data_IF_789973689024
#
_entry.id   IF_789973689024
#
_cell.length_a   1.000
_cell.length_b   1.000
_cell.length_c   1.000
_cell.angle_alpha   90.00
_cell.angle_beta   90.00
_cell.angle_gamma   90.00
#
_symmetry.space_group_name_H-M   'P 1'
#
loop_
_entity.id
_entity.type
_entity.pdbx_description
1 polymer ?
#
# COMPACT_ATOMS: atom_id res chain seq x y z
N UNK A 1 -10.89 8.46 -6.09
CA UNK A 1 -11.27 6.60 -6.21
C UNK A 1 -10.95 6.08 -7.50
N UNK A 2 -10.98 7.33 -8.41
CA UNK A 2 -10.40 6.60 -10.24
C UNK A 2 -9.17 5.86 -10.03
N UNK A 3 -7.90 6.88 -9.71
CA UNK A 3 -6.79 6.38 -9.84
C UNK A 3 -6.81 5.33 -8.47
N UNK A 4 -7.37 5.04 -7.58
CA UNK A 4 -7.28 3.39 -6.64
C UNK A 4 -7.91 2.61 -7.41
N UNK A 5 -9.04 2.74 -8.15
CA UNK A 5 -9.19 1.66 -9.25
C UNK A 5 -8.58 1.24 -10.33
N UNK A 6 -7.89 2.26 -10.96
CA UNK A 6 -6.49 2.31 -11.70
C UNK A 6 -5.43 1.31 -11.36
N UNK A 7 -5.17 1.27 -9.95
CA UNK A 7 -4.25 0.46 -9.48
C UNK A 7 -5.25 -0.72 -9.51
N UNK A 8 -6.17 -0.97 -9.50
CA UNK A 8 -6.52 -2.21 -8.70
C UNK A 8 -6.09 -3.30 -10.12
N UNK A 9 -6.54 -2.09 -10.85
CA UNK A 9 -6.46 -2.88 -12.51
C UNK A 9 -5.09 -3.28 -13.04
N UNK A 10 -4.68 -2.67 -12.48
CA UNK A 10 -2.89 -2.99 -13.50
C UNK A 10 -2.33 -3.82 -12.51
N UNK A 11 -2.46 -3.79 -11.09
CA UNK A 11 -2.45 -5.14 -9.96
C UNK A 11 -2.55 -6.29 -11.00
N UNK A 12 -4.33 -6.42 -11.01
CA UNK A 12 -4.72 -7.85 -11.46
C UNK A 12 -3.89 -8.17 -13.16
N UNK A 13 -3.90 -7.08 -13.86
CA UNK A 13 -3.16 -7.61 -15.06
C UNK A 13 -2.00 -8.07 -15.24
N UNK A 14 -1.18 -7.51 -14.01
CA UNK A 14 0.34 -7.56 -13.32
C UNK A 14 0.41 -9.38 -13.14
N UNK A 15 -0.86 -9.61 -12.83
CA UNK A 15 -0.81 -11.15 -11.93
C UNK A 15 -1.14 -11.73 -13.10
N UNK A 16 -2.21 -11.41 -14.16
CA UNK A 16 -1.95 -12.33 -14.86
C UNK A 16 -1.06 -12.21 -16.07
N UNK A 17 -0.09 -11.47 -16.04
CA UNK A 17 0.70 -11.53 -16.95
C UNK A 17 2.12 -12.59 -16.54
N UNK A 18 2.15 -12.74 -15.11
CA UNK A 18 3.25 -13.55 -14.74
C UNK A 18 2.90 -14.66 -14.44
N UNK A 19 2.28 -15.75 -15.34
CA UNK A 19 1.89 -17.38 -15.60
C UNK A 19 3.31 -17.94 -15.22
N UNK A 20 4.40 -17.15 -14.93
CA UNK A 20 5.89 -18.11 -14.61
C UNK A 20 6.35 -17.94 -13.25
N UNK A 21 5.38 -17.16 -11.99
CA UNK A 21 6.02 -16.72 -11.13
C UNK A 21 7.45 -16.41 -10.42
N UNK A 22 7.85 -15.81 -11.84
CA UNK A 22 9.51 -14.64 -11.97
C UNK A 22 8.88 -13.72 -11.17
N UNK A 23 8.18 -12.95 -11.54
CA UNK A 23 7.50 -11.66 -10.68
C UNK A 23 6.77 -11.50 -9.36
N UNK A 24 6.74 -12.79 -8.81
CA UNK A 24 5.48 -12.91 -7.42
C UNK A 24 6.00 -11.91 -6.32
N UNK A 25 7.12 -11.75 -5.72
CA UNK A 25 7.26 -10.56 -4.63
C UNK A 25 6.88 -9.24 -4.93
N UNK A 26 7.33 -8.70 -6.36
CA UNK A 26 6.65 -7.31 -6.72
C UNK A 26 5.31 -7.48 -6.81
N UNK A 27 4.81 -8.38 -7.25
CA UNK A 27 3.06 -8.59 -7.32
C UNK A 27 2.43 -8.69 -6.03
N UNK A 28 3.05 -9.43 -5.13
CA UNK A 28 2.14 -9.37 -4.10
C UNK A 28 2.40 -8.09 -3.36
N UNK A 29 3.86 -7.73 -3.36
CA UNK A 29 3.85 -5.86 -2.59
C UNK A 29 3.44 -4.90 -3.26
N UNK A 30 2.82 -4.91 -4.63
CA UNK A 30 2.01 -4.66 -5.29
C UNK A 30 0.83 -4.37 -5.06
N UNK A 31 -0.10 -5.59 -4.46
CA UNK A 31 -1.10 -6.22 -3.94
C UNK A 31 -1.68 -5.38 -2.37
N UNK A 32 -0.47 -5.56 -1.77
CA UNK A 32 -0.36 -5.06 -0.56
C UNK A 32 -0.69 -3.40 -0.43
N UNK A 33 0.43 -2.82 -1.55
CA UNK A 33 0.56 -1.31 -1.58
C UNK A 33 -1.10 -0.84 -2.24
N UNK A 34 -1.64 -1.83 -2.83
CA UNK A 34 -3.06 -1.42 -3.71
C UNK A 34 -3.96 -1.39 -2.61
N UNK A 35 -3.87 -2.26 -1.70
CA UNK A 35 -5.19 -2.52 -0.31
C UNK A 35 -5.01 -1.85 0.78
N UNK A 36 -3.34 -0.92 1.20
CA UNK A 36 -3.27 -0.24 1.99
C UNK A 36 -3.50 0.77 1.49
N UNK A 37 -3.49 1.07 0.49
CA UNK A 37 -3.95 2.74 -0.56
C UNK A 37 -5.55 3.01 -0.50
N UNK A 38 -5.91 1.82 -0.53
CA UNK A 38 -7.29 1.85 -0.60
C UNK A 38 -8.28 2.46 0.93
N UNK A 39 -7.70 1.54 1.97
CA UNK A 39 -7.96 1.97 3.04
C UNK A 39 -8.16 3.23 3.62
N UNK A 40 -6.30 3.66 3.39
CA UNK A 40 -5.81 5.13 4.20
C UNK A 40 -6.77 5.87 2.93
N UNK A 41 -7.07 5.76 2.05
CA UNK A 41 -7.99 6.83 0.67
C UNK A 41 -9.43 6.48 1.14
N UNK A 42 -10.23 5.63 1.77
CA UNK A 42 -11.34 5.58 2.28
C UNK A 42 -11.56 5.84 3.67
N UNK A 43 -10.42 6.15 4.49
CA UNK A 43 -10.62 6.84 5.77
C UNK A 43 -10.34 8.39 5.57
N UNK A 44 -9.62 8.86 4.88
CA UNK A 44 -10.09 10.34 4.70
C UNK A 44 -11.15 10.83 3.71
N UNK A 45 -11.48 10.00 2.63
CA UNK A 45 -12.90 10.01 2.13
C UNK A 45 -14.04 10.30 3.41
N UNK A 46 -14.16 9.09 3.86
CA UNK A 46 -15.57 8.80 5.09
C UNK A 46 -14.70 9.79 5.63
N UNK A 47 -13.88 10.56 6.31
CA UNK A 47 -13.32 11.11 7.60
C UNK A 47 -13.18 10.67 8.56
N UNK A 48 -13.00 9.56 8.69
CA UNK A 48 -12.18 8.38 10.09
C UNK A 48 -11.89 9.26 10.70
N UNK A 49 -11.67 9.88 12.20
CA UNK A 49 -10.98 10.19 12.87
C UNK A 49 -9.81 8.96 13.57
N UNK A 50 -8.48 9.58 13.64
CA UNK A 50 -7.94 8.43 14.11
C UNK A 50 -7.73 8.53 15.83
N UNK A 51 -7.56 7.44 15.98
CA UNK A 51 -7.81 7.45 17.47
C UNK A 51 -6.76 8.42 18.61
N UNK A 52 -6.64 8.85 19.79
CA UNK A 52 -5.83 8.92 20.40
C UNK A 52 -4.47 8.83 20.69
N UNK A 53 -4.27 7.06 20.37
CA UNK A 53 -2.88 6.56 20.36
C UNK A 53 -2.47 6.32 18.83
N UNK A 54 -2.94 6.97 17.91
CA UNK A 54 -3.28 6.50 16.50
C UNK A 54 -2.59 7.72 16.34
N UNK A 55 -2.71 8.82 16.67
CA UNK A 55 -2.35 10.29 16.45
C UNK A 55 -0.83 10.20 17.05
N UNK A 56 -0.69 9.91 18.53
CA UNK A 56 0.88 9.61 18.97
C UNK A 56 1.54 9.23 18.25
N UNK A 57 1.08 7.93 17.64
CA UNK A 57 2.01 7.27 16.82
C UNK A 57 2.57 7.54 15.36
N UNK A 58 1.44 8.40 15.03
CA UNK A 58 1.54 9.26 13.82
C UNK A 58 2.56 10.48 13.83
N UNK A 59 3.00 10.84 14.64
CA UNK A 59 4.07 12.08 15.37
C UNK A 59 5.29 11.28 15.14
N UNK A 60 5.36 10.16 15.68
CA UNK A 60 6.78 9.55 15.58
C UNK A 60 6.95 8.90 14.47
N UNK A 61 8.50 9.10 13.31
CA UNK A 61 8.43 8.70 12.63
C UNK A 61 9.13 7.28 12.63
N UNK A 62 9.34 6.71 13.48
CA UNK A 62 9.64 5.44 13.89
C UNK A 62 8.57 4.06 13.95
N UNK A 63 6.94 4.75 14.50
CA UNK A 63 5.64 3.88 14.39
C UNK A 63 4.95 4.52 13.76
N UNK A 64 5.03 5.48 13.07
CA UNK A 64 3.75 6.44 12.04
C UNK A 64 3.45 5.17 11.49
N UNK A 65 4.32 4.17 10.76
CA UNK A 65 4.06 3.36 9.60
C UNK A 65 2.84 2.03 10.02
N UNK A 66 3.39 1.95 11.64
CA UNK A 66 2.37 0.72 12.06
C UNK A 66 0.85 1.56 12.16
N UNK A 67 0.34 2.58 12.21
CA UNK A 67 -0.82 2.94 12.11
C UNK A 67 -1.91 2.50 10.59
N UNK A 68 -2.83 1.47 11.29
CA UNK A 68 -3.85 1.14 10.14
C UNK A 68 -3.98 2.07 9.57
N UNK A 69 -5.10 2.12 7.54
CA UNK A 69 -5.84 2.84 6.86
C UNK A 69 -4.62 4.50 6.91
N UNK A 70 -3.13 4.70 7.22
CA UNK A 70 -2.49 5.60 7.14
C UNK A 70 -1.80 5.72 6.31
N UNK A 71 -1.46 7.15 5.82
CA UNK A 71 0.09 7.50 4.68
C UNK A 71 1.17 6.55 4.89
N UNK A 72 1.64 6.57 6.27
CA UNK A 72 2.91 5.66 6.27
C UNK A 72 2.80 4.94 5.88
N UNK A 73 1.41 4.05 6.36
CA UNK A 73 1.64 3.04 6.70
C UNK A 73 1.42 2.24 4.91
N UNK A 74 0.61 2.96 4.09
CA UNK A 74 0.54 3.11 2.22
C UNK A 74 2.10 3.46 1.86
N UNK A 75 2.95 4.31 2.45
CA UNK A 75 4.03 4.32 2.12
C UNK A 75 5.17 3.69 2.47
N UNK A 76 5.27 2.81 3.16
CA UNK A 76 6.03 1.60 3.90
C UNK A 76 5.75 0.58 2.64
N UNK A 77 4.71 0.33 1.95
CA UNK A 77 4.12 -0.64 1.14
C UNK A 77 4.06 -0.42 -0.07
N UNK A 78 4.59 0.98 -0.35
CA UNK A 78 5.02 1.41 -1.62
C UNK A 78 6.55 1.35 -1.80
N UNK A 79 7.27 1.38 -0.69
CA UNK A 79 8.78 1.55 -0.84
C UNK A 79 9.13 -0.02 -0.73
N UNK A 80 8.19 -0.88 -0.18
CA UNK A 80 8.04 -2.58 -0.19
C UNK A 80 8.32 -2.67 -1.32
N UNK A 81 7.31 -2.32 -2.55
CA UNK A 81 6.88 -2.55 -3.90
C UNK A 81 8.09 -1.70 -4.80
N UNK A 82 8.58 -1.39 -4.34
CA UNK A 82 10.01 -0.75 -5.04
C UNK A 82 11.28 -1.18 -4.99
N UNK A 83 11.49 -1.89 -3.44
CA UNK A 83 12.51 -2.41 -3.44
C UNK A 83 12.41 -4.01 -4.04
N UNK A 84 11.40 -4.46 -3.83
CA UNK A 84 11.24 -5.92 -4.39
C UNK A 84 11.19 -5.55 -6.27
N UNK A 85 10.88 -4.68 -6.81
CA UNK A 85 11.02 -4.38 -8.48
C UNK A 85 12.29 -3.95 -8.46
N UNK A 86 12.95 -3.79 -7.48
CA UNK A 86 14.58 -3.16 -8.08
C UNK A 86 15.23 -4.59 -7.85
N UNK A 87 14.62 -5.61 -6.97
CA UNK A 87 15.36 -7.08 -6.97
C UNK A 87 15.61 -7.50 -8.13
N UNK A 88 14.50 -7.55 -9.07
CA UNK A 88 14.14 -8.06 -10.72
C UNK A 88 15.73 -8.02 -11.63
N UNK A 89 16.30 -7.43 -11.20
CA UNK A 89 17.39 -6.90 -11.81
C UNK A 89 19.17 -7.42 -11.80
#
# INVERSE_FOLDING_TARGET
>A
MKKVSELETLVAQAKEADKGGMNFSFINSADQYQLETKKYVRRVRDKVPYSDWDKEHLQDANTSWMVEDSFPRALREYNEMVDDYNSLR
#
